data_IF_200469076205
#
_entry.id   IF_200469076205
#
_cell.length_a   1.000
_cell.length_b   1.000
_cell.length_c   1.000
_cell.angle_alpha   90.00
_cell.angle_beta   90.00
_cell.angle_gamma   90.00
#
_symmetry.space_group_name_H-M   'P 1'
#
loop_
_entity.id
_entity.type
_entity.pdbx_description
1 polymer ?
#
# COMPACT_ATOMS: atom_id res chain seq x y z
N UNK A 1 4.43 -21.74 -13.96
CA UNK A 1 5.60 -21.25 -12.86
C UNK A 1 5.67 -19.87 -12.70
N UNK A 2 5.19 -20.01 -11.43
CA UNK A 2 4.95 -18.12 -10.30
C UNK A 2 6.63 -17.90 -10.88
N UNK A 3 6.12 -16.62 -11.36
CA UNK A 3 6.84 -15.47 -11.62
C UNK A 3 7.78 -15.35 -10.26
N UNK A 4 9.55 -15.29 -10.33
CA UNK A 4 9.95 -15.35 -8.92
C UNK A 4 10.02 -13.92 -9.11
N UNK A 5 9.78 -13.22 -7.68
CA UNK A 5 9.59 -12.18 -7.16
C UNK A 5 11.70 -11.33 -7.79
N UNK A 6 11.47 -10.35 -7.87
CA UNK A 6 13.12 -9.94 -7.37
C UNK A 6 13.71 -9.85 -6.43
N UNK A 7 14.69 -9.87 -5.77
CA UNK A 7 15.24 -9.80 -4.60
C UNK A 7 14.83 -8.90 -3.78
N UNK A 8 14.78 -7.48 -4.38
CA UNK A 8 13.82 -6.26 -3.54
C UNK A 8 12.49 -6.68 -3.45
N UNK A 9 11.75 -7.25 -4.44
CA UNK A 9 9.72 -7.93 -4.42
C UNK A 9 10.08 -8.35 -2.80
N UNK A 10 10.53 -9.59 -2.99
CA UNK A 10 10.88 -10.72 -1.91
C UNK A 10 11.94 -10.07 -0.56
N UNK A 11 12.07 -9.30 -0.58
CA UNK A 11 12.24 -8.43 1.19
C UNK A 11 11.54 -7.48 1.55
N UNK A 12 10.91 -6.78 0.50
CA UNK A 12 9.66 -6.02 0.96
C UNK A 12 8.70 -6.98 1.53
N UNK A 13 8.16 -7.75 0.61
CA UNK A 13 7.63 -8.54 1.30
C UNK A 13 7.43 -9.48 2.23
N UNK A 14 8.73 -9.71 2.58
CA UNK A 14 8.94 -10.55 3.84
C UNK A 14 9.21 -9.35 4.99
N UNK A 15 9.57 -8.63 4.85
CA UNK A 15 9.01 -7.02 6.03
C UNK A 15 7.40 -7.32 6.46
N UNK A 16 7.25 -6.88 4.99
CA UNK A 16 4.95 -7.09 5.60
C UNK A 16 4.46 -8.15 5.87
N UNK A 17 5.35 -9.39 5.83
CA UNK A 17 4.56 -10.76 6.03
C UNK A 17 5.54 -11.82 7.14
N UNK A 18 6.38 -11.24 7.12
CA UNK A 18 7.25 -12.09 8.05
C UNK A 18 8.49 -11.56 8.93
N UNK A 19 8.45 -10.41 8.45
CA UNK A 19 9.41 -9.58 10.03
C UNK A 19 8.57 -8.49 10.28
N UNK A 20 7.19 -8.50 10.40
CA UNK A 20 6.14 -6.96 11.16
C UNK A 20 6.41 -6.00 11.91
N UNK A 21 7.80 -6.83 12.78
CA UNK A 21 8.57 -5.89 14.29
C UNK A 21 9.00 -4.71 13.38
N UNK A 22 9.65 -4.92 12.45
CA UNK A 22 10.36 -4.14 11.43
C UNK A 22 9.74 -3.05 10.94
N UNK A 23 8.48 -2.81 10.57
CA UNK A 23 7.77 -2.26 9.91
C UNK A 23 7.70 -0.88 10.70
N UNK A 24 7.39 -0.72 11.96
CA UNK A 24 7.25 0.46 12.58
C UNK A 24 8.93 1.23 12.52
N UNK A 25 9.69 0.57 13.02
CA UNK A 25 11.07 0.96 12.44
C UNK A 25 11.17 1.80 11.12
N UNK A 26 10.90 0.80 9.83
CA UNK A 26 10.82 1.37 8.68
C UNK A 26 10.00 2.89 8.69
N UNK A 27 9.32 2.94 8.97
CA UNK A 27 7.99 3.69 8.84
C UNK A 27 8.50 5.05 9.49
N UNK A 28 9.15 4.81 10.84
CA UNK A 28 10.31 6.27 11.68
C UNK A 28 11.15 6.34 10.99
N UNK A 29 11.83 5.61 9.79
CA UNK A 29 12.81 5.96 9.24
C UNK A 29 12.76 6.71 8.41
N UNK A 30 11.19 6.34 7.68
CA UNK A 30 11.41 6.85 6.13
C UNK A 30 10.39 8.24 6.13
N UNK A 31 9.59 8.26 7.18
CA UNK A 31 7.98 9.07 7.24
C UNK A 31 8.65 10.27 8.42
N UNK A 32 9.70 9.54 9.20
CA UNK A 32 9.62 10.30 10.57
C UNK A 32 9.08 9.95 11.49
N UNK A 33 8.23 9.44 11.41
CA UNK A 33 7.13 8.77 12.54
C UNK A 33 8.26 8.41 13.75
N UNK A 34 7.52 8.37 14.81
CA UNK A 34 7.78 7.94 16.26
C UNK A 34 7.29 6.80 17.00
N UNK A 35 6.61 5.88 15.88
CA UNK A 35 5.75 4.33 16.96
C UNK A 35 6.89 4.13 17.87
N UNK A 36 5.81 3.28 18.87
CA UNK A 36 7.21 2.68 20.11
C UNK A 36 7.55 1.30 19.59
N UNK A 37 6.57 0.62 18.52
CA UNK A 37 6.46 -0.55 17.91
C UNK A 37 5.05 -1.36 18.13
N UNK A 38 4.67 -0.66 19.27
CA UNK A 38 3.31 -1.49 19.61
C UNK A 38 2.21 -1.06 19.33
N UNK A 39 1.90 -0.13 18.33
CA UNK A 39 1.03 0.45 17.52
C UNK A 39 0.36 -1.17 17.06
N UNK A 40 -0.91 -0.70 16.56
CA UNK A 40 -1.70 -2.01 15.84
C UNK A 40 -1.60 -1.69 14.21
N UNK A 41 -1.26 -2.53 13.88
CA UNK A 41 -1.12 -2.58 12.25
C UNK A 41 -2.50 -3.12 11.66
N UNK A 42 -3.34 -2.96 11.01
CA UNK A 42 -4.15 -3.39 10.04
C UNK A 42 -4.09 -3.91 8.82
N UNK A 43 -3.70 -4.80 8.07
CA UNK A 43 -3.15 -4.73 6.79
C UNK A 43 -4.89 -4.86 5.78
N UNK A 44 -4.80 -3.87 4.89
CA UNK A 44 -5.70 -3.93 3.65
C UNK A 44 -6.03 -5.27 2.83
N UNK A 45 -6.98 -5.07 2.06
CA UNK A 45 -6.98 -6.04 0.42
C UNK A 45 -5.89 -6.04 0.24
N UNK A 46 -5.27 -7.35 0.04
CA UNK A 46 -4.51 -7.46 -0.84
C UNK A 46 -4.82 -8.12 -2.14
N UNK A 47 -5.78 -7.84 -2.67
CA UNK A 47 -5.61 -7.78 -3.89
C UNK A 47 -6.98 -7.30 -4.41
N UNK A 48 -6.70 -6.45 -5.41
CA UNK A 48 -7.49 -5.51 -6.28
C UNK A 48 -7.32 -5.74 -7.53
N UNK A 49 -8.30 -5.59 -8.44
CA UNK A 49 -9.33 -6.07 -9.97
C UNK A 49 -9.38 -4.88 -10.85
N UNK A 50 -7.96 -4.33 -11.43
CA UNK A 50 -7.89 -3.05 -12.37
C UNK A 50 -9.03 -3.90 -13.63
N UNK A 51 -9.88 -3.31 -13.94
CA UNK A 51 -11.22 -3.14 -14.76
C UNK A 51 -10.46 -2.43 -15.61
N UNK A 52 -9.72 -3.33 -17.18
CA UNK A 52 -9.52 -2.51 -17.99
C UNK A 52 -10.86 -1.91 -19.10
N UNK A 53 -10.77 -0.61 -19.67
CA UNK A 53 -11.68 -0.24 -20.56
C UNK A 53 -12.55 -1.33 -21.44
N UNK A 54 -11.87 -2.17 -21.73
CA UNK A 54 -12.34 -3.05 -22.80
C UNK A 54 -13.16 -4.38 -21.97
N UNK A 55 -13.21 -4.52 -20.85
CA UNK A 55 -14.16 -5.12 -19.94
C UNK A 55 -12.92 -6.48 -19.27
N UNK A 56 -11.90 -6.37 -19.69
CA UNK A 56 -10.59 -7.33 -19.18
C UNK A 56 -10.59 -6.80 -18.08
N UNK A 57 -9.91 -7.68 -16.85
CA UNK A 57 -9.58 -7.66 -15.44
C UNK A 57 -8.12 -7.87 -15.30
N UNK A 58 -7.31 -7.22 -15.03
CA UNK A 58 -6.16 -7.29 -14.48
C UNK A 58 -5.94 -7.65 -13.83
N UNK A 59 -5.95 -9.49 -12.42
CA UNK A 59 -5.73 -9.08 -11.12
C UNK A 59 -4.63 -8.54 -10.51
N UNK A 60 -4.45 -7.53 -9.99
CA UNK A 60 -3.16 -6.98 -9.50
C UNK A 60 -3.35 -6.86 -8.00
N UNK A 61 -2.19 -7.67 -7.57
CA UNK A 61 -2.08 -7.61 -6.22
C UNK A 61 -1.69 -6.41 -5.42
N UNK A 62 -2.12 -5.62 -4.81
CA UNK A 62 -1.86 -4.73 -3.88
C UNK A 62 -0.99 -5.11 -2.48
N UNK A 63 0.15 -5.74 -2.42
CA UNK A 63 0.74 -6.53 -1.22
C UNK A 63 1.15 -5.32 -0.47
N UNK A 64 0.37 -4.25 0.06
CA UNK A 64 1.47 -3.19 0.67
C UNK A 64 0.94 -2.23 1.31
N UNK A 65 -0.87 -1.66 1.43
CA UNK A 65 -1.52 -1.17 1.71
C UNK A 65 -1.68 -1.95 3.47
N UNK A 66 -1.39 -0.93 4.33
CA UNK A 66 -1.99 -0.91 5.92
C UNK A 66 -2.30 0.60 6.71
N UNK A 67 -3.11 0.23 7.62
CA UNK A 67 -3.16 1.42 8.75
C UNK A 67 -2.32 1.46 10.09
N UNK A 68 -1.66 1.99 10.34
CA UNK A 68 -1.23 1.88 11.87
C UNK A 68 -1.73 2.47 12.97
N UNK A 69 -2.58 2.36 13.91
CA UNK A 69 -3.21 3.30 14.81
C UNK A 69 -2.18 3.16 16.10
N UNK A 70 -2.20 4.42 15.96
CA UNK A 70 -1.15 5.11 16.75
C UNK A 70 -2.34 6.39 17.93
N UNK A 71 -1.56 7.47 17.80
CA UNK A 71 -2.66 8.69 17.74
C UNK A 71 -3.51 9.05 17.15
N UNK A 72 -3.01 8.92 16.16
CA UNK A 72 -3.94 8.95 14.46
C UNK A 72 -3.82 7.72 14.18
N UNK A 73 -5.05 7.36 13.04
CA UNK A 73 -5.28 6.57 12.34
C UNK A 73 -4.08 6.97 10.90
N UNK A 74 -3.18 6.35 10.66
CA UNK A 74 -2.33 6.68 9.63
C UNK A 74 -2.51 5.23 8.10
N UNK A 75 -2.77 5.48 6.85
CA UNK A 75 -3.04 4.57 5.80
C UNK A 75 -1.09 4.85 5.33
N UNK A 76 -0.50 3.63 5.00
CA UNK A 76 0.19 3.65 4.64
C UNK A 76 0.07 2.66 3.22
N UNK A 77 0.73 3.18 2.01
CA UNK A 77 0.95 2.20 0.80
C UNK A 77 2.68 2.07 0.65
N UNK A 78 3.38 1.11 0.39
CA UNK A 78 4.39 1.01 0.02
C UNK A 78 4.36 0.01 -0.99
N UNK A 79 5.47 0.78 -2.47
CA UNK A 79 5.60 -0.08 -3.55
C UNK A 79 6.78 -0.07 -4.04
N UNK A 80 7.39 -1.55 -4.67
CA UNK A 80 8.52 -1.56 -5.06
C UNK A 80 8.68 -1.85 -6.23
N UNK A 81 9.36 -0.56 -7.11
CA UNK A 81 9.66 -0.90 -8.75
C UNK A 81 10.95 -1.91 -8.75
N UNK A 82 10.54 -3.30 -8.72
CA UNK A 82 11.33 -4.34 -8.91
C UNK A 82 11.51 -4.67 -10.56
N UNK A 83 11.01 -3.68 -11.64
CA UNK A 83 11.36 -4.14 -12.83
C UNK A 83 12.05 -2.73 -13.65
N UNK A 84 12.24 -2.57 -14.71
CA UNK A 84 12.57 -1.68 -15.43
C UNK A 84 11.17 -1.05 -16.10
N UNK A 85 10.49 -1.36 -16.20
CA UNK A 85 9.18 -1.10 -16.72
C UNK A 85 8.90 0.51 -16.80
N UNK A 86 9.70 1.47 -15.95
CA UNK A 86 9.15 2.89 -15.55
C UNK A 86 7.67 3.08 -15.26
N UNK A 87 6.83 1.98 -14.71
CA UNK A 87 4.92 2.17 -14.49
C UNK A 87 4.80 2.56 -13.05
N UNK A 88 5.90 2.68 -12.37
CA UNK A 88 5.67 3.23 -10.93
C UNK A 88 5.11 4.14 -10.62
N UNK A 89 4.90 4.79 -11.25
CA UNK A 89 4.19 5.93 -11.62
C UNK A 89 2.76 6.07 -11.62
N UNK A 90 2.46 5.49 -12.78
CA UNK A 90 0.97 5.12 -12.96
C UNK A 90 -0.05 3.73 -11.91
N UNK A 91 0.71 2.95 -11.34
CA UNK A 91 1.12 1.96 -10.43
C UNK A 91 0.29 2.94 -9.31
N UNK A 92 1.50 3.92 -8.52
CA UNK A 92 0.42 4.56 -7.05
C UNK A 92 -0.66 5.45 -7.80
N UNK A 93 -0.87 6.05 -8.88
CA UNK A 93 -1.83 6.90 -8.83
C UNK A 93 -3.16 5.86 -8.86
N UNK A 94 -3.01 4.94 -9.70
CA UNK A 94 -3.99 3.52 -9.55
C UNK A 94 -4.21 3.20 -8.50
N UNK A 95 -3.70 2.87 -7.46
CA UNK A 95 -3.49 2.28 -6.32
C UNK A 95 -4.24 2.85 -5.13
N UNK A 96 -3.31 4.59 -5.37
CA UNK A 96 -3.67 5.32 -4.39
C UNK A 96 -5.17 5.59 -4.17
N UNK A 97 -5.58 5.84 -5.27
CA UNK A 97 -6.67 6.29 -5.73
C UNK A 97 -8.08 5.50 -5.52
N UNK A 98 -7.21 3.80 -5.51
CA UNK A 98 -8.41 3.05 -5.01
C UNK A 98 -8.70 3.06 -3.48
N UNK A 99 -7.23 2.60 -2.65
CA UNK A 99 -7.46 2.80 -1.42
C UNK A 99 -8.35 3.68 -0.48
N UNK A 100 -7.87 4.87 -1.57
CA UNK A 100 -8.91 6.14 -0.92
C UNK A 100 -9.75 6.29 -1.73
N UNK A 101 -10.69 5.82 -2.69
CA UNK A 101 -11.72 5.37 -2.68
C UNK A 101 -12.36 4.45 -1.77
N UNK A 102 -12.18 3.53 -1.30
CA UNK A 102 -12.56 2.11 -0.49
C UNK A 102 -12.32 2.84 0.62
N UNK A 103 -11.54 4.00 1.09
CA UNK A 103 -11.79 4.80 2.69
C UNK A 103 -12.49 6.41 2.23
N UNK A 104 -12.98 6.17 1.49
CA UNK A 104 -14.14 7.62 0.96
C UNK A 104 -15.05 7.13 2.25
N UNK A 105 -15.40 8.89 2.52
CA UNK A 105 -16.45 9.02 2.97
C UNK A 105 -17.52 10.45 2.27
N UNK A 106 -18.79 9.02 2.70
CA UNK A 106 -19.60 10.17 1.58
C UNK A 106 -20.56 10.82 2.33
N UNK A 107 -20.62 12.79 2.91
CA UNK A 107 -21.03 13.25 3.36
C UNK A 107 -21.54 14.17 2.30
N UNK A 108 -22.96 13.95 2.98
CA UNK A 108 -24.00 14.99 1.51
C UNK A 108 -24.03 14.48 0.44
N UNK A 109 -23.16 15.59 -0.58
CA UNK A 109 -23.14 15.43 -1.81
C UNK A 109 -21.33 15.47 -1.85
N UNK A 110 -20.77 14.95 -0.83
CA UNK A 110 -19.03 15.36 -0.92
C UNK A 110 -18.12 14.38 -0.87
N UNK A 111 -17.96 13.94 -1.58
CA UNK A 111 -16.93 12.58 -1.64
C UNK A 111 -15.53 12.92 -1.35
N UNK A 112 -15.36 12.57 0.38
CA UNK A 112 -14.22 13.09 1.30
C UNK A 112 -13.13 11.87 0.40
N UNK A 113 -11.82 11.98 -0.34
CA UNK A 113 -10.79 11.19 -0.24
C UNK A 113 -9.49 11.65 0.02
N UNK A 114 -9.27 10.51 1.20
CA UNK A 114 -7.69 10.26 1.67
C UNK A 114 -6.80 9.59 1.08
N UNK A 115 -5.73 10.19 0.28
CA UNK A 115 -4.77 10.00 -0.09
C UNK A 115 -3.71 8.83 0.87
N UNK A 116 -3.09 8.00 0.57
CA UNK A 116 -2.17 7.31 1.62
C UNK A 116 -0.86 8.17 1.97
N UNK A 117 -0.11 8.00 3.17
CA UNK A 117 1.31 8.08 3.04
C UNK A 117 1.89 6.98 2.19
N UNK A 118 3.07 7.86 1.33
CA UNK A 118 3.30 6.93 0.33
C UNK A 118 4.70 7.01 0.02
N UNK A 119 5.51 5.49 -0.20
CA UNK A 119 6.81 5.11 0.02
C UNK A 119 7.23 4.52 -1.34
N UNK A 120 8.44 5.11 -2.54
CA UNK A 120 8.69 4.51 -3.20
C UNK A 120 9.85 3.69 -3.20
#
# INVERSE_FOLDING_TARGET
MAARGSPYDDVFRTILNDCRSLIHPLLNEIFGERYSGQEAIHFGSNEHFLERQNGESDRRITDSSFTVSGIHLIRYHLECQSTSDSTMDRRFFEYDSQIALEDSEKVEDILILSFPSLLL
#
